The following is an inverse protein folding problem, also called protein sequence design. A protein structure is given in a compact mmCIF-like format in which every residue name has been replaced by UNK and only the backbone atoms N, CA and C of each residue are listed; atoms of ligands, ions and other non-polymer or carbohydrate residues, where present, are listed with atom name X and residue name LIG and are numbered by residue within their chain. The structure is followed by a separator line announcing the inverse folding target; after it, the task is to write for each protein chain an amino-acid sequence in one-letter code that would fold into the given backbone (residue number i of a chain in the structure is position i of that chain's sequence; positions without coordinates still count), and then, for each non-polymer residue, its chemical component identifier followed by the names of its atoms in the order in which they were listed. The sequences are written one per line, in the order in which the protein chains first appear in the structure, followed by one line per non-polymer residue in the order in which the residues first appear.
data_IF_951286313485
#
_entry.id   IF_951286313485
#
_cell.length_a   1.000
_cell.length_b   1.000
_cell.length_c   1.000
_cell.angle_alpha   90.00
_cell.angle_beta   90.00
_cell.angle_gamma   90.00
#
_symmetry.space_group_name_H-M   'P 1'
#
loop_
_entity.id
_entity.type
_entity.pdbx_description
1 polymer ?
#
# COMPACT_ATOMS: atom_id res chain seq x y z
N UNK A 1 -0.11 -11.31 -10.15
CA UNK A 1 1.60 -10.82 -9.58
C UNK A 1 1.45 -11.19 -8.36
N UNK A 2 2.52 -11.15 -7.77
CA UNK A 2 3.42 -11.17 -6.53
C UNK A 2 3.30 -9.55 -6.24
N UNK A 3 2.68 -8.52 -5.35
CA UNK A 3 2.50 -7.11 -4.73
C UNK A 3 2.77 -7.04 -3.32
N UNK A 4 3.13 -5.98 -2.81
CA UNK A 4 3.15 -5.56 -1.48
C UNK A 4 1.96 -4.09 -1.56
N UNK A 5 1.12 -3.80 -0.80
CA UNK A 5 0.59 -2.98 -0.57
C UNK A 5 0.82 -1.75 0.96
N UNK A 6 1.43 -0.36 0.25
CA UNK A 6 1.65 0.03 1.40
C UNK A 6 -0.19 0.42 3.00
N UNK A 7 0.45 1.04 3.71
CA UNK A 7 -0.49 1.18 4.67
C UNK A 7 -1.67 1.99 4.48
N UNK A 8 -1.79 3.08 3.53
CA UNK A 8 -2.56 3.94 2.91
C UNK A 8 -2.94 3.20 1.27
N UNK A 9 -3.90 3.42 0.51
CA UNK A 9 -4.67 3.59 -0.90
C UNK A 9 -3.62 5.19 -1.31
N UNK A 10 -3.64 4.99 -2.49
CA UNK A 10 -3.75 6.42 -3.28
C UNK A 10 -4.00 6.13 -4.56
N UNK A 11 -4.17 7.44 -5.13
CA UNK A 11 -5.22 7.19 -6.62
C UNK A 11 -3.91 6.97 -7.74
N UNK A 12 -2.44 7.29 -7.34
CA UNK A 12 -1.38 7.60 -8.40
C UNK A 12 -1.35 8.54 -9.10
N UNK A 13 -2.49 9.45 -9.76
CA UNK A 13 -2.72 10.73 -10.29
C UNK A 13 -2.63 11.69 -9.90
N UNK A 14 -3.31 12.02 -9.17
CA UNK A 14 -3.19 13.41 -8.21
C UNK A 14 -2.04 14.23 -7.97
N UNK A 15 -1.89 15.45 -7.95
CA UNK A 15 -0.90 16.42 -8.10
C UNK A 15 -0.13 16.01 -6.69
N UNK A 16 -0.91 15.64 -5.76
CA UNK A 16 0.27 14.77 -4.54
C UNK A 16 0.78 13.35 -4.52
N UNK A 17 0.26 12.67 -5.65
CA UNK A 17 0.72 11.47 -5.94
C UNK A 17 2.10 11.95 -7.21
N UNK A 18 1.69 12.26 -8.25
CA UNK A 18 2.53 13.25 -9.07
C UNK A 18 4.15 13.88 -8.41
N UNK A 19 3.88 14.16 -7.02
CA UNK A 19 4.74 14.80 -6.03
C UNK A 19 5.47 13.79 -4.97
N UNK A 20 4.95 12.45 -5.77
CA UNK A 20 5.75 11.50 -4.14
C UNK A 20 4.48 11.68 -2.93
N UNK A 21 3.88 12.61 -3.02
CA UNK A 21 3.11 12.28 -1.06
C UNK A 21 1.78 11.62 -1.34
N UNK A 22 2.21 10.23 -1.51
CA UNK A 22 0.74 9.63 -1.71
C UNK A 22 0.04 9.42 -0.41
N UNK A 23 0.72 9.67 0.44
CA UNK A 23 -0.46 9.49 1.85
C UNK A 23 -1.10 10.89 2.12
N UNK A 24 -0.70 12.02 1.37
CA UNK A 24 -1.88 13.22 1.06
C UNK A 24 -2.68 13.22 0.16
N UNK A 25 -3.26 12.04 -0.40
CA UNK A 25 -3.83 11.36 -1.86
C UNK A 25 -5.43 11.93 -1.10
N UNK A 26 -6.21 13.10 -2.00
CA UNK A 26 -7.73 13.12 -1.74
C UNK A 26 -8.57 12.25 -1.73
N UNK A 27 -8.34 11.44 -3.26
CA UNK A 27 -8.60 10.25 -3.38
C UNK A 27 -8.35 9.02 -2.54
N UNK A 28 -7.89 9.07 -1.41
CA UNK A 28 -6.89 7.96 -1.03
C UNK A 28 -7.44 7.24 0.67
N UNK A 29 -7.02 6.86 1.72
CA UNK A 29 -7.34 6.57 2.77
C UNK A 29 -6.91 5.31 3.57
N UNK A 30 -6.90 4.84 4.94
CA UNK A 30 -6.45 3.77 5.22
C UNK A 30 -7.16 2.89 5.16
N UNK A 31 -6.69 1.32 5.00
CA UNK A 31 -7.30 0.05 5.75
C UNK A 31 -8.15 -0.21 6.42
N UNK A 32 -9.24 -0.17 6.41
CA UNK A 32 -10.25 -0.40 7.16
C UNK A 32 -10.94 0.94 7.68
N UNK A 33 -10.51 2.05 6.89
CA UNK A 33 -11.44 3.23 7.11
C UNK A 33 -12.95 3.42 5.54
N UNK A 34 -13.56 3.99 5.99
CA UNK A 34 -14.68 4.89 5.37
C UNK A 34 -13.40 5.26 3.91
N UNK A 35 -13.29 5.54 2.63
CA UNK A 35 -12.71 6.40 1.72
C UNK A 35 -13.77 7.45 1.57
N UNK A 36 -12.98 8.12 0.09
CA UNK A 36 -13.86 9.72 -0.38
C UNK A 36 -14.93 9.12 -1.06
N UNK A 37 -15.45 7.92 -1.48
CA UNK A 37 -16.39 7.51 -2.38
C UNK A 37 -17.37 7.40 -1.31
N UNK A 38 -16.94 7.26 0.26
CA UNK A 38 -18.12 6.58 0.90
C UNK A 38 -18.14 5.17 0.85
N UNK A 39 -17.32 4.74 0.23
CA UNK A 39 -17.42 3.18 0.42
C UNK A 39 -16.17 2.66 1.38
N UNK A 40 -17.03 1.52 2.14
CA UNK A 40 -15.81 1.39 3.19
C UNK A 40 -14.87 0.05 2.93
N UNK A 41 -13.57 0.78 3.36
CA UNK A 41 -12.46 -0.24 2.72
C UNK A 41 -12.38 -1.64 3.71
N UNK A 42 -11.97 -2.67 2.93
CA UNK A 42 -11.76 -3.64 3.79
C UNK A 42 -10.47 -3.20 4.96
N UNK A 43 -9.86 -4.18 5.82
CA UNK A 43 -8.66 -4.37 6.23
C UNK A 43 -7.68 -5.29 5.90
N UNK A 44 -6.54 -5.16 6.29
CA UNK A 44 -5.55 -6.16 5.53
C UNK A 44 -5.66 -7.80 6.01
N UNK A 45 -6.36 -7.74 7.68
CA UNK A 45 -5.90 -9.17 8.56
C UNK A 45 -7.02 -10.07 7.71
N UNK A 46 -7.31 -10.54 6.94
CA UNK A 46 -8.40 -11.43 6.22
C UNK A 46 -7.47 -12.32 5.03
N UNK A 47 -8.36 -13.22 3.95
CA UNK A 47 -8.06 -14.04 3.15
C UNK A 47 -8.31 -13.33 2.23
N UNK A 48 -8.95 -12.30 2.01
CA UNK A 48 -8.93 -11.34 0.26
C UNK A 48 -9.38 -10.20 1.21
N UNK A 49 -9.10 -9.04 0.08
CA UNK A 49 -9.28 -7.79 0.50
C UNK A 49 -9.63 -7.19 -0.95
N UNK A 50 -10.42 -6.23 -1.41
CA UNK A 50 -10.27 -5.20 -2.64
C UNK A 50 -9.75 -3.65 -2.57
N UNK A 51 -8.69 -4.21 -3.34
CA UNK A 51 -7.37 -2.83 -3.52
C UNK A 51 -8.28 -1.86 -4.08
N UNK A 52 -8.17 -0.22 -3.64
CA UNK A 52 -9.02 0.54 -3.85
C UNK A 52 -7.38 0.93 -5.23
N UNK A 53 -7.73 1.49 -6.20
CA UNK A 53 -6.61 2.52 -7.22
C UNK A 53 -5.82 1.59 -7.32
N UNK A 54 -5.84 -0.06 -7.61
CA UNK A 54 -4.68 -0.63 -7.84
C UNK A 54 -3.41 -0.65 -8.50
N UNK A 55 -3.74 0.23 -9.47
CA UNK A 55 -2.39 0.46 -10.25
C UNK A 55 -1.87 1.53 -9.54
N UNK A 56 -2.45 2.39 -8.65
CA UNK A 56 -1.53 3.68 -7.41
C UNK A 56 -1.41 3.43 -6.30
N UNK A 57 -1.83 1.96 -5.94
CA UNK A 57 -1.40 1.46 -4.50
C UNK A 57 -0.64 0.45 -4.45
N UNK A 58 -0.40 -0.11 -5.42
CA UNK A 58 0.14 -1.67 -5.31
C UNK A 58 1.67 -1.55 -6.21
N UNK A 59 2.39 -2.02 -5.14
CA UNK A 59 4.06 -2.32 -5.49
C UNK A 59 4.47 -3.84 -5.65
N UNK A 60 4.99 -4.03 -7.11
CA UNK A 60 4.97 -5.09 -7.39
C UNK A 60 6.28 -5.70 -7.56
N UNK A 61 6.13 -7.12 -6.82
CA UNK A 61 7.66 -7.64 -6.31
C UNK A 61 8.23 -8.60 -6.85
N UNK A 62 9.55 -9.10 -6.87
CA UNK A 62 9.94 -9.48 -7.75
C UNK A 62 9.38 -11.13 -7.77
N UNK A 63 9.18 -11.84 -8.93
CA UNK A 63 8.59 -12.57 -8.91
C UNK A 63 9.14 -13.93 -7.85
N UNK A 64 10.77 -14.40 -7.95
CA UNK A 64 11.42 -14.67 -6.93
C UNK A 64 11.00 -14.57 -5.86
N UNK A 65 10.72 -13.79 -5.31
CA UNK A 65 10.73 -13.68 -3.74
C UNK A 65 9.40 -14.51 -3.37
N UNK A 66 8.56 -14.97 -4.15
CA UNK A 66 7.79 -15.99 -3.78
C UNK A 66 7.86 -17.08 -3.45
N UNK A 67 9.22 -17.61 -3.76
CA UNK A 67 9.90 -18.91 -3.15
C UNK A 67 11.18 -18.68 -2.12
N UNK A 68 10.76 -17.80 -1.87
CA UNK A 68 11.78 -17.66 -0.46
C UNK A 68 11.36 -16.94 0.51
N UNK A 69 10.65 -17.97 1.73
CA UNK A 69 9.77 -17.39 2.90
C UNK A 69 10.20 -16.56 3.76
N UNK A 70 11.54 -16.72 3.87
CA UNK A 70 12.77 -16.06 4.97
C UNK A 70 12.42 -13.97 3.84
N UNK A 71 12.39 -14.27 2.69
CA UNK A 71 12.65 -12.88 2.15
C UNK A 71 11.60 -12.32 1.95
N UNK A 72 10.33 -13.15 1.39
CA UNK A 72 8.56 -12.50 1.54
C UNK A 72 8.07 -12.10 2.85
N UNK A 73 8.60 -13.20 4.24
CA UNK A 73 8.34 -12.39 5.33
C UNK A 73 8.71 -10.83 5.69
N UNK A 74 10.46 -11.22 5.36
CA UNK A 74 10.77 -9.73 5.07
C UNK A 74 10.19 -8.65 4.79
N UNK A 75 9.96 -9.16 3.67
CA UNK A 75 9.41 -7.79 2.31
C UNK A 75 8.06 -7.13 3.03
N UNK A 76 7.21 -7.51 3.87
CA UNK A 76 6.12 -7.49 4.48
C UNK A 76 6.08 -6.32 5.43
N UNK A 77 7.53 -5.91 5.58
CA UNK A 77 7.96 -4.60 6.74
C UNK A 77 7.90 -3.62 5.85
N UNK A 78 7.77 -3.41 4.62
CA UNK A 78 7.67 -2.69 3.51
C UNK A 78 6.43 -2.03 3.60
N UNK A 79 5.45 -2.67 3.80
CA UNK A 79 3.59 -2.20 3.84
C UNK A 79 3.82 -0.98 5.21
N UNK A 80 4.49 -0.85 6.19
CA UNK A 80 4.62 -0.13 6.87
C UNK A 80 5.82 0.35 7.75
N UNK A 81 6.13 -0.65 8.34
CA UNK A 81 7.08 0.23 9.48
C UNK A 81 8.65 0.25 9.26
N UNK A 82 9.07 -0.29 7.90
CA UNK A 82 10.23 0.31 7.29
C UNK A 82 10.27 1.46 6.54
N UNK A 83 9.30 1.59 5.96
CA UNK A 83 8.54 2.84 5.16
C UNK A 83 8.27 3.78 6.39
N UNK A 84 7.78 3.61 7.02
CA UNK A 84 7.33 5.11 8.17
C UNK A 84 8.71 4.97 9.36
N UNK A 85 9.79 4.09 9.46
CA UNK A 85 10.84 4.39 10.58
C UNK A 85 12.14 5.32 9.26
N UNK A 86 12.06 4.49 8.27
CA UNK A 86 13.01 5.45 6.85
C UNK A 86 12.57 6.65 6.40
N UNK A 87 11.16 7.00 6.83
CA UNK A 87 11.01 8.43 6.48
C UNK A 87 11.17 9.27 7.08
N UNK A 88 10.84 9.22 8.67
CA UNK A 88 11.13 8.90 9.77
C UNK A 88 13.15 10.03 10.18
N UNK A 89 13.42 9.42 9.50
CA UNK A 89 15.20 9.30 9.83
C UNK A 89 15.75 9.83 8.19
N UNK A 90 15.18 10.15 7.99
CA UNK A 90 15.70 11.22 6.46
C UNK A 90 15.07 12.52 5.94
#
# INVERSE_FOLDING_TARGET
DLAVAPFVWSDGTCTYCAEGLTTSCPEGGFWGSVGPDGVQSDGGQGEAVRVPHADGTLVKLPAAAASDDRLLTALLALSDVLGTGHHAAV
#
